data_IF_453581303426
#
_entry.id   IF_453581303426
#
_cell.length_a   1.000
_cell.length_b   1.000
_cell.length_c   1.000
_cell.angle_alpha   90.00
_cell.angle_beta   90.00
_cell.angle_gamma   90.00
#
_symmetry.space_group_name_H-M   'P 1'
#
loop_
_entity.id
_entity.type
_entity.pdbx_description
1 polymer ?
#
# COMPACT_ATOMS: atom_id res chain seq x y z
N UNK A 1 -27.44 11.31 -35.83
CA UNK A 1 -27.46 9.84 -35.29
C UNK A 1 -26.40 9.13 -36.04
N UNK A 2 -25.23 9.22 -34.54
CA UNK A 2 -24.14 8.57 -34.82
C UNK A 2 -24.22 6.91 -34.92
N UNK A 3 -23.57 6.33 -35.78
CA UNK A 3 -23.52 4.71 -35.59
C UNK A 3 -22.86 4.36 -34.46
N UNK A 4 -23.11 3.04 -33.73
CA UNK A 4 -21.85 2.35 -32.86
C UNK A 4 -21.01 1.90 -33.67
N UNK A 5 -19.75 2.72 -33.44
CA UNK A 5 -18.50 2.03 -33.80
C UNK A 5 -18.25 0.52 -33.24
N UNK A 6 -18.67 -0.51 -34.05
CA UNK A 6 -18.46 -1.89 -33.72
C UNK A 6 -16.66 -1.95 -33.79
N UNK A 7 -16.69 -2.56 -32.21
CA UNK A 7 -15.40 -3.24 -31.86
C UNK A 7 -14.83 -3.48 -32.46
N UNK A 8 -13.88 -3.31 -33.88
CA UNK A 8 -13.39 -4.63 -34.51
C UNK A 8 -12.20 -5.27 -33.66
N UNK A 9 -12.87 -6.50 -33.38
CA UNK A 9 -11.84 -7.56 -33.31
C UNK A 9 -10.59 -7.62 -33.91
N UNK A 10 -9.30 -6.71 -32.48
CA UNK A 10 -8.03 -6.40 -33.75
C UNK A 10 -6.90 -8.06 -32.68
N UNK A 11 -6.33 -8.64 -33.60
CA UNK A 11 -5.69 -10.02 -33.68
C UNK A 11 -4.70 -9.45 -32.61
N UNK A 12 -3.85 -8.23 -32.43
CA UNK A 12 -3.01 -7.59 -31.63
C UNK A 12 -3.54 -7.50 -29.92
N UNK A 13 -4.73 -7.32 -29.68
CA UNK A 13 -5.53 -6.68 -28.26
C UNK A 13 -4.84 -7.96 -27.16
N UNK A 14 -4.84 -9.34 -27.30
CA UNK A 14 -4.58 -10.22 -26.45
C UNK A 14 -3.16 -10.13 -26.17
N UNK A 15 -2.35 -9.88 -27.09
CA UNK A 15 -0.85 -10.04 -26.55
C UNK A 15 -0.18 -8.69 -25.89
N UNK A 16 -1.19 -7.38 -26.17
CA UNK A 16 -1.35 -6.46 -25.72
C UNK A 16 -1.16 -6.44 -23.71
N UNK A 17 -2.70 -6.50 -24.07
CA UNK A 17 -3.45 -7.05 -22.42
C UNK A 17 -2.56 -7.82 -21.73
N UNK A 18 -1.54 -8.93 -22.29
CA UNK A 18 -0.70 -9.62 -21.54
C UNK A 18 0.37 -9.51 -20.97
N UNK A 19 0.93 -8.51 -22.09
CA UNK A 19 2.30 -7.46 -21.87
C UNK A 19 1.84 -6.43 -20.59
N UNK A 20 0.77 -5.86 -20.71
CA UNK A 20 0.31 -4.98 -19.35
C UNK A 20 -0.15 -5.78 -18.53
N UNK A 21 -0.25 -6.65 -18.15
CA UNK A 21 -0.58 -7.35 -17.12
C UNK A 21 1.06 -7.85 -16.56
N UNK A 22 1.67 -8.57 -17.05
CA UNK A 22 3.03 -8.55 -16.84
C UNK A 22 3.54 -7.67 -16.30
N UNK A 23 3.52 -6.34 -16.64
CA UNK A 23 4.40 -5.43 -16.09
C UNK A 23 3.90 -4.77 -14.94
N UNK A 24 2.56 -4.98 -15.04
CA UNK A 24 1.97 -4.12 -13.48
C UNK A 24 2.50 -5.62 -12.08
N UNK A 25 2.58 -7.09 -12.62
CA UNK A 25 2.88 -7.83 -12.01
C UNK A 25 4.21 -7.88 -11.31
N UNK A 26 5.57 -7.00 -12.08
CA UNK A 26 6.63 -6.61 -12.00
C UNK A 26 6.87 -5.65 -11.22
N UNK A 27 6.13 -4.71 -11.34
CA UNK A 27 5.98 -3.10 -10.69
C UNK A 27 5.57 -3.64 -9.07
N UNK A 28 4.43 -4.54 -9.03
CA UNK A 28 4.31 -5.21 -7.96
C UNK A 28 5.14 -5.86 -7.12
N UNK A 29 5.53 -7.11 -7.68
CA UNK A 29 6.51 -7.58 -7.15
C UNK A 29 8.46 -6.93 -6.67
N UNK A 30 8.34 -5.66 -7.60
CA UNK A 30 9.53 -5.09 -7.23
C UNK A 30 9.57 -4.07 -6.33
N UNK A 31 8.00 -3.67 -6.15
CA UNK A 31 7.46 -2.71 -5.38
C UNK A 31 7.13 -3.57 -3.25
N UNK A 32 7.02 -5.11 -3.43
CA UNK A 32 7.11 -5.54 -2.66
C UNK A 32 8.57 -5.89 -2.11
N UNK A 33 9.70 -6.27 -2.83
CA UNK A 33 10.81 -6.61 -2.66
C UNK A 33 11.66 -5.56 -1.97
N UNK A 34 11.50 -3.92 -2.42
CA UNK A 34 12.47 -3.15 -1.96
C UNK A 34 11.76 -2.50 -0.90
N UNK A 35 10.40 -2.80 0.07
CA UNK A 35 9.65 -2.62 0.97
C UNK A 35 10.37 -3.42 1.90
N UNK A 36 10.34 -4.65 1.64
CA UNK A 36 10.93 -5.64 2.48
C UNK A 36 12.56 -5.59 2.78
N UNK A 37 13.21 -5.16 1.59
CA UNK A 37 14.73 -4.90 2.21
C UNK A 37 14.50 -4.00 3.50
N UNK A 38 15.15 -4.02 4.67
CA UNK A 38 15.53 -3.72 5.70
C UNK A 38 14.01 -3.20 6.68
N UNK A 39 13.18 -4.02 6.48
CA UNK A 39 11.96 -3.95 7.32
C UNK A 39 12.04 -4.07 8.87
N UNK A 40 13.05 -5.02 8.99
CA UNK A 40 13.17 -5.36 10.24
C UNK A 40 14.93 -4.95 10.97
N UNK A 41 15.71 -3.64 10.50
CA UNK A 41 17.37 -3.63 10.23
C UNK A 41 17.12 -2.57 11.31
N UNK A 42 15.90 -1.97 11.80
CA UNK A 42 16.10 -1.19 12.73
C UNK A 42 14.99 -0.92 13.86
N UNK A 43 15.32 -0.80 14.99
CA UNK A 43 14.45 -0.82 16.30
C UNK A 43 13.08 0.02 16.29
N UNK A 44 12.41 0.06 16.76
CA UNK A 44 10.75 1.01 16.95
C UNK A 44 11.33 2.11 17.43
N UNK A 45 10.81 3.21 16.61
CA UNK A 45 11.46 4.30 16.77
C UNK A 45 9.83 4.86 17.95
N UNK A 46 9.55 6.07 18.26
CA UNK A 46 9.66 6.77 19.28
C UNK A 46 8.03 6.52 19.11
N UNK A 47 7.86 6.87 17.63
CA UNK A 47 6.20 7.19 17.45
C UNK A 47 5.27 6.02 16.85
N UNK A 48 6.58 5.00 16.32
CA UNK A 48 6.17 3.23 16.17
C UNK A 48 5.82 3.13 17.75
N UNK A 49 6.56 2.86 18.69
CA UNK A 49 6.19 2.00 19.71
C UNK A 49 5.06 3.31 20.46
N UNK A 50 4.48 4.25 20.64
CA UNK A 50 3.58 5.13 20.83
C UNK A 50 2.66 4.03 20.23
N UNK A 51 2.20 4.25 18.92
CA UNK A 51 1.56 3.29 18.05
C UNK A 51 0.76 1.99 18.81
N UNK A 52 1.89 1.36 19.09
CA UNK A 52 2.26 -0.30 19.25
C UNK A 52 1.02 -0.17 20.70
N UNK A 53 1.68 0.71 21.06
CA UNK A 53 1.28 0.57 22.95
C UNK A 53 -0.29 1.29 22.76
N UNK A 54 -0.48 1.93 22.01
CA UNK A 54 -2.10 2.23 21.78
C UNK A 54 -2.92 1.44 21.69
N UNK A 55 -2.16 0.66 20.45
CA UNK A 55 -3.02 -0.50 20.39
C UNK A 55 -3.36 -1.84 20.87
N UNK A 56 -2.62 -1.69 21.81
CA UNK A 56 -2.56 -3.16 22.88
C UNK A 56 -3.44 -3.19 23.89
N UNK A 57 -3.73 -1.33 24.51
CA UNK A 57 -5.15 -1.40 25.07
C UNK A 57 -6.12 -2.30 23.98
N UNK A 58 -7.42 -2.15 25.05
CA UNK A 58 -8.28 -2.67 24.70
C UNK A 58 -9.34 -1.75 24.12
N UNK A 59 -9.92 -2.14 23.40
CA UNK A 59 -11.05 -0.85 22.34
C UNK A 59 -11.20 0.47 22.52
N UNK A 60 -11.73 0.33 24.21
CA UNK A 60 -12.52 1.52 24.79
C UNK A 60 -11.18 2.07 24.65
N UNK A 61 -10.27 1.79 25.70
CA UNK A 61 -8.99 2.65 26.10
C UNK A 61 -8.01 2.65 24.64
N UNK A 62 -8.16 2.11 23.62
CA UNK A 62 -7.62 2.87 22.71
C UNK A 62 -8.61 4.27 22.12
N UNK A 63 -9.16 4.12 21.99
CA UNK A 63 -10.11 4.85 21.65
C UNK A 63 -9.97 6.26 22.78
N UNK A 64 -9.89 6.14 23.92
CA UNK A 64 -10.01 7.34 24.63
C UNK A 64 -8.51 8.07 24.58
N UNK A 65 -7.38 6.98 24.46
CA UNK A 65 -6.18 7.42 24.26
C UNK A 65 -6.14 8.23 22.67
N UNK A 66 -6.57 7.94 21.57
CA UNK A 66 -6.78 8.02 20.14
C UNK A 66 -7.48 9.65 20.41
N UNK A 67 -8.14 9.42 21.59
CA UNK A 67 -8.96 11.35 21.29
C UNK A 67 -7.96 12.11 21.43
N UNK A 68 -7.16 11.65 22.19
CA UNK A 68 -5.79 12.75 22.98
C UNK A 68 -4.74 12.45 22.15
N UNK A 69 -4.66 12.24 21.22
CA UNK A 69 -3.46 11.78 20.05
C UNK A 69 -4.16 12.69 18.96
N UNK A 70 -3.01 13.17 18.24
CA UNK A 70 -3.02 14.17 16.60
C UNK A 70 -3.76 13.17 15.74
N UNK A 71 -4.08 11.92 15.87
CA UNK A 71 -3.65 11.03 14.74
C UNK A 71 -5.15 10.45 14.84
N UNK A 72 -5.60 10.16 13.66
CA UNK A 72 -6.54 9.56 13.74
C UNK A 72 -7.13 7.88 14.25
N UNK A 73 -8.20 7.48 14.97
CA UNK A 73 -8.57 6.50 15.36
C UNK A 73 -8.39 5.37 15.18
N UNK A 74 -8.84 5.12 13.75
CA UNK A 74 -9.03 4.30 12.76
C UNK A 74 -7.40 3.50 12.13
N UNK A 75 -6.45 4.14 12.73
CA UNK A 75 -4.92 3.43 12.44
C UNK A 75 -4.87 2.73 13.56
N UNK A 76 -5.03 2.75 14.86
CA UNK A 76 -4.87 2.12 15.54
C UNK A 76 -5.59 1.18 15.94
N UNK A 77 -6.97 0.96 15.56
CA UNK A 77 -8.12 -0.20 15.49
C UNK A 77 -7.45 -0.75 14.77
N UNK A 78 -7.13 -0.96 13.24
CA UNK A 78 -6.81 -1.37 12.31
C UNK A 78 -5.44 -2.41 12.45
N UNK A 79 -4.25 -1.41 13.33
CA UNK A 79 -3.12 -2.42 14.02
C UNK A 79 -3.23 -3.17 15.46
N UNK A 80 -4.55 -2.81 15.72
CA UNK A 80 -4.90 -4.19 17.10
C UNK A 80 -5.60 -4.91 16.29
N UNK A 81 -6.47 -5.27 15.74
CA UNK A 81 -6.56 -6.26 15.00
C UNK A 81 -5.40 -6.74 14.52
N UNK A 82 -4.90 -6.07 13.51
CA UNK A 82 -3.69 -6.91 12.94
C UNK A 82 -2.67 -7.41 13.94
N UNK A 83 -2.76 -6.98 15.10
CA UNK A 83 -1.53 -7.41 15.84
C UNK A 83 -2.33 -9.06 16.88
N UNK A 84 -3.74 -9.05 16.95
CA UNK A 84 -4.52 -10.28 17.53
C UNK A 84 -4.07 -11.28 16.23
N UNK A 85 -3.57 -10.91 14.70
CA UNK A 85 -3.71 -11.71 14.20
C UNK A 85 -2.51 -12.20 14.18
N UNK A 86 -0.95 -11.43 13.58
CA UNK A 86 -0.45 -11.69 13.47
C UNK A 86 0.89 -11.06 14.48
N UNK A 87 0.53 -10.93 15.51
CA UNK A 87 1.26 -10.68 16.80
C UNK A 87 1.85 -9.18 16.36
N UNK A 88 3.10 -9.08 17.55
CA UNK A 88 3.32 -7.82 17.95
C UNK A 88 4.79 -7.51 17.93
N UNK A 89 5.02 -8.40 16.75
CA UNK A 89 6.85 -8.51 16.00
C UNK A 89 6.84 -7.39 15.62
N UNK A 90 8.48 -6.16 15.38
CA UNK A 90 8.46 -5.62 14.53
C UNK A 90 7.71 -5.96 13.10
N UNK A 91 8.46 -7.15 12.32
CA UNK A 91 7.88 -7.52 11.38
C UNK A 91 6.04 -7.34 10.79
N UNK A 92 5.96 -7.89 11.84
CA UNK A 92 3.92 -8.24 12.48
C UNK A 92 3.61 -6.80 12.04
N UNK A 93 3.95 -5.74 12.83
CA UNK A 93 3.25 -4.29 13.25
C UNK A 93 3.52 -3.78 12.24
N UNK A 94 4.86 -3.75 11.06
CA UNK A 94 5.26 -2.98 10.03
C UNK A 94 4.99 -3.19 8.94
N UNK A 95 4.13 -4.90 8.87
CA UNK A 95 3.63 -5.15 7.58
C UNK A 95 2.23 -4.90 7.05
N UNK A 96 1.72 -4.31 8.20
CA UNK A 96 0.42 -3.46 7.97
C UNK A 96 0.58 -2.23 7.14
N UNK A 97 1.41 -1.64 7.31
CA UNK A 97 2.40 -0.32 6.79
C UNK A 97 2.49 -0.74 5.19
N UNK A 98 3.16 -1.25 5.07
CA UNK A 98 3.91 -2.28 3.88
C UNK A 98 2.93 -2.62 2.92
N UNK A 99 1.67 -3.53 3.56
CA UNK A 99 0.57 -3.58 2.62
C UNK A 99 -0.52 -2.56 2.13
N UNK A 100 -0.67 -1.03 3.07
CA UNK A 100 -1.06 -0.43 2.68
C UNK A 100 -0.40 0.69 1.24
N UNK A 101 1.13 0.53 1.64
CA UNK A 101 2.21 0.70 0.63
C UNK A 101 1.81 -0.08 -0.57
N UNK A 102 2.04 -1.27 -0.57
CA UNK A 102 1.10 -1.95 -2.15
C UNK A 102 0.13 -1.21 -2.24
N UNK A 103 -0.38 -1.73 -1.74
CA UNK A 103 -2.20 -0.97 -2.29
C UNK A 103 -2.20 0.31 -2.75
N UNK A 104 -1.34 1.12 -2.17
CA UNK A 104 -1.29 2.41 -3.14
C UNK A 104 -0.68 2.33 -4.05
N UNK A 105 0.30 1.74 -4.83
CA UNK A 105 0.71 1.34 -5.51
C UNK A 105 0.25 0.65 -6.68
N UNK A 106 -1.00 -0.31 -6.52
CA UNK A 106 -1.77 -0.67 -7.55
C UNK A 106 -2.79 0.50 -7.79
N UNK A 107 -3.57 0.79 -6.57
CA UNK A 107 -4.52 2.29 -6.94
C UNK A 107 -3.65 3.39 -8.05
N UNK A 108 -2.86 3.70 -7.49
CA UNK A 108 -2.57 4.68 -8.76
C UNK A 108 -2.05 3.74 -10.02
N UNK A 109 -1.69 2.75 -9.86
CA UNK A 109 -1.82 2.03 -11.91
C UNK A 109 -3.55 1.90 -12.31
N UNK A 110 -3.98 1.49 -11.05
CA UNK A 110 -5.74 1.58 -11.27
C UNK A 110 -6.25 2.65 -11.84
N UNK A 111 -5.94 3.48 -10.81
CA UNK A 111 -6.55 5.30 -11.26
C UNK A 111 -5.76 6.03 -12.60
N UNK A 112 -4.63 5.87 -12.81
CA UNK A 112 -3.86 6.43 -13.62
C UNK A 112 -4.21 5.65 -15.50
N UNK A 113 -4.34 4.39 -15.85
CA UNK A 113 -5.09 3.80 -16.29
C UNK A 113 -6.47 4.61 -16.61
N UNK A 114 -7.46 4.69 -15.96
CA UNK A 114 -8.60 5.22 -16.08
C UNK A 114 -8.76 6.74 -16.26
N UNK A 115 -7.78 7.63 -15.97
CA UNK A 115 -7.85 8.76 -16.39
C UNK A 115 -6.84 8.73 -17.27
N UNK A 116 -5.89 8.53 -17.79
CA UNK A 116 -5.07 8.73 -19.16
C UNK A 116 -4.91 6.76 -19.54
N UNK A 117 -3.80 6.86 -19.93
CA UNK A 117 -3.78 5.33 -21.18
C UNK A 117 -2.84 4.53 -20.06
N UNK A 118 -2.16 3.50 -20.92
CA UNK A 118 -1.71 1.78 -20.33
C UNK A 118 -0.21 2.83 -20.21
N UNK A 119 0.21 3.38 -21.04
CA UNK A 119 1.62 3.65 -20.50
C UNK A 119 2.26 4.57 -19.87
N UNK A 120 1.05 5.79 -19.72
CA UNK A 120 1.10 6.45 -18.15
C UNK A 120 1.48 5.81 -17.06
N UNK A 121 0.15 4.70 -16.72
CA UNK A 121 -0.74 4.10 -15.37
C UNK A 121 1.28 2.89 -15.49
N UNK A 122 1.42 2.98 -16.34
CA UNK A 122 2.95 1.97 -15.16
C UNK A 122 4.24 2.76 -15.09
N UNK A 123 4.03 3.96 -16.03
CA UNK A 123 5.18 5.01 -15.38
C UNK A 123 4.90 5.44 -13.66
N UNK A 124 3.53 6.11 -13.74
CA UNK A 124 2.90 6.22 -12.38
C UNK A 124 3.27 5.27 -11.76
N UNK A 125 3.02 4.18 -11.99
CA UNK A 125 3.11 2.63 -10.74
C UNK A 125 4.45 2.65 -10.44
N UNK A 126 5.32 2.71 -11.62
CA UNK A 126 7.03 2.81 -10.98
C UNK A 126 7.54 3.69 -10.65
N UNK A 127 6.85 5.46 -10.61
CA UNK A 127 7.45 5.95 -9.81
C UNK A 127 6.83 5.86 -8.63
N UNK A 128 5.61 5.46 -8.21
CA UNK A 128 5.27 5.59 -6.90
C UNK A 128 5.57 4.46 -6.26
N UNK A 129 5.90 3.34 -6.85
CA UNK A 129 7.05 1.94 -6.44
C UNK A 129 8.16 2.58 -5.93
N UNK A 130 9.24 3.53 -6.37
CA UNK A 130 10.58 3.88 -6.20
C UNK A 130 10.60 5.23 -5.55
N UNK A 131 9.47 6.00 -5.32
CA UNK A 131 9.61 6.98 -4.82
C UNK A 131 9.95 6.92 -3.13
N UNK A 132 11.03 7.28 -2.95
CA UNK A 132 11.77 7.36 -0.82
C UNK A 132 11.06 7.42 -0.62
N UNK A 133 10.31 8.65 -0.12
CA UNK A 133 9.21 9.14 0.63
C UNK A 133 8.13 8.00 0.72
N UNK A 134 7.39 7.50 0.11
CA UNK A 134 6.52 6.48 -0.12
C UNK A 134 7.16 4.75 0.20
N UNK A 135 8.43 4.83 0.10
CA UNK A 135 8.84 3.80 0.72
C UNK A 135 9.51 3.59 2.04
N UNK A 136 9.99 4.85 2.39
CA UNK A 136 10.52 4.72 3.43
C UNK A 136 9.38 4.88 5.01
N UNK A 137 8.12 5.34 4.69
CA UNK A 137 6.78 5.49 5.56
C UNK A 137 5.56 4.18 5.56
N UNK A 138 6.27 3.50 4.54
CA UNK A 138 5.77 2.02 4.16
C UNK A 138 6.48 0.73 5.22
N UNK A 139 7.90 1.07 4.96
CA UNK A 139 8.61 0.34 6.46
C UNK A 139 8.26 0.86 7.82
N UNK A 140 7.38 1.98 8.07
CA UNK A 140 7.33 2.44 9.79
C UNK A 140 5.80 2.18 9.85
N UNK A 141 5.52 1.83 11.14
CA UNK A 141 4.41 1.65 12.11
C UNK A 141 3.43 2.85 12.37
N UNK A 142 3.41 3.58 10.96
CA UNK A 142 3.04 5.01 11.24
C UNK A 142 2.25 5.46 10.29
N UNK A 143 0.97 6.43 10.59
CA UNK A 143 0.10 6.90 9.75
C UNK A 143 0.78 7.60 8.52
#
# INVERSE_FOLDING_TARGET
MALPQLSIWQPGDGLRKIKYKYHICLIVIFSVLIRLLFLTDRYLWCDEASSVLISRHSVDNLLFHAAFDVHPPLYYLLLHDWMILWGDSIAAVRSLSLLFGILTVVLVIALTRWLANERTALLAGWFAALMPMAVHYSQETRM
#
